data_IF_374468331190
#
_entry.id   IF_374468331190
#
_cell.length_a   1.000
_cell.length_b   1.000
_cell.length_c   1.000
_cell.angle_alpha   90.00
_cell.angle_beta   90.00
_cell.angle_gamma   90.00
#
_symmetry.space_group_name_H-M   'P 1'
#
loop_
_entity.id
_entity.type
_entity.pdbx_description
1 polymer ?
#
# COMPACT_ATOMS: atom_id res chain seq x y z
N UNK A 1 -9.17 12.99 -7.41
CA UNK A 1 -10.21 12.12 -6.41
C UNK A 1 -9.51 11.83 -5.16
N UNK A 2 -7.95 11.29 -5.09
CA UNK A 2 -7.83 11.39 -3.69
C UNK A 2 -7.86 9.87 -3.76
N UNK A 3 -8.12 9.02 -4.09
CA UNK A 3 -8.41 7.40 -4.10
C UNK A 3 -6.62 6.72 -4.45
N UNK A 4 -6.50 5.94 -4.00
CA UNK A 4 -5.58 5.25 -4.36
C UNK A 4 -5.99 4.12 -4.83
N UNK A 5 -5.63 3.63 -6.42
CA UNK A 5 -6.75 2.46 -7.14
C UNK A 5 -5.72 1.96 -8.24
N UNK A 6 -5.54 0.48 -7.88
CA UNK A 6 -4.59 -0.60 -8.59
C UNK A 6 -6.06 -0.64 -10.00
N UNK A 7 -5.48 -0.27 -11.14
CA UNK A 7 -5.77 -0.80 -12.11
C UNK A 7 -5.08 -1.70 -13.09
N UNK A 8 -5.88 -3.34 -13.37
CA UNK A 8 -5.94 -4.03 -14.65
C UNK A 8 -6.20 -4.14 -15.79
N UNK A 9 -6.03 -5.01 -16.82
CA UNK A 9 -6.41 -4.73 -17.86
C UNK A 9 -7.64 -4.05 -18.07
N UNK A 10 -8.99 -5.02 -17.27
CA UNK A 10 -10.09 -4.70 -17.40
C UNK A 10 -10.74 -3.87 -16.48
N UNK A 11 -9.94 -2.77 -15.67
CA UNK A 11 -10.42 -1.44 -14.94
C UNK A 11 -9.90 -1.87 -13.58
N UNK A 12 -10.56 -0.92 -12.56
CA UNK A 12 -9.97 -1.11 -10.93
C UNK A 12 -10.39 -2.48 -10.69
N UNK A 13 -9.23 -2.89 -10.14
CA UNK A 13 -9.18 -4.26 -9.27
C UNK A 13 -8.79 -4.36 -7.75
N UNK A 14 -8.65 -3.09 -6.93
CA UNK A 14 -8.38 -2.73 -5.76
C UNK A 14 -8.45 -0.99 -5.69
N UNK A 15 -9.00 -0.45 -4.66
CA UNK A 15 -8.87 1.12 -4.07
C UNK A 15 -8.94 1.34 -2.50
N UNK A 16 -8.31 1.94 -2.61
CA UNK A 16 -8.28 2.43 -0.60
C UNK A 16 -9.87 3.07 -0.18
N UNK A 17 -10.29 3.25 -0.79
CA UNK A 17 -11.78 3.87 -0.75
C UNK A 17 -11.70 5.46 0.01
N UNK A 18 -10.67 6.19 -0.46
CA UNK A 18 -10.38 7.27 0.31
C UNK A 18 -10.68 8.68 -0.47
N UNK A 19 -11.87 8.57 -1.12
CA UNK A 19 -12.51 9.54 -2.20
C UNK A 19 -12.62 11.02 -1.70
N UNK A 20 -11.98 12.07 -2.15
CA UNK A 20 -12.24 13.23 -1.93
C UNK A 20 -11.62 13.67 -0.24
N UNK A 21 -10.54 12.52 0.31
CA UNK A 21 -10.22 13.22 1.48
C UNK A 21 -8.61 12.82 1.47
N UNK A 22 -7.87 13.36 0.54
CA UNK A 22 -6.78 12.76 0.14
C UNK A 22 -5.79 13.87 -0.87
N UNK A 23 -4.18 13.73 0.06
CA UNK A 23 -3.63 14.82 -1.28
C UNK A 23 -1.95 14.36 -1.14
N UNK A 24 -1.77 13.15 0.37
CA UNK A 24 -0.42 12.42 -0.01
C UNK A 24 -0.68 10.80 0.33
N UNK A 25 -0.10 10.10 -0.28
CA UNK A 25 0.43 8.63 -0.01
C UNK A 25 2.05 9.08 0.26
N UNK A 26 2.73 8.15 1.57
CA UNK A 26 3.55 8.06 2.16
C UNK A 26 4.04 6.69 2.36
N UNK A 27 4.96 5.78 1.79
CA UNK A 27 5.45 5.14 1.84
C UNK A 27 7.08 5.11 3.35
N UNK A 28 6.46 5.39 4.99
CA UNK A 28 6.91 5.42 5.89
C UNK A 28 8.09 4.71 6.23
N UNK A 29 9.37 5.29 7.18
CA UNK A 29 10.30 4.75 7.81
C UNK A 29 10.09 3.54 8.33
N UNK A 30 9.04 3.26 8.75
CA UNK A 30 8.76 2.36 10.04
C UNK A 30 8.47 1.06 9.41
N UNK A 31 7.99 0.89 7.88
CA UNK A 31 7.67 0.53 6.75
C UNK A 31 6.33 0.36 6.68
N UNK A 32 4.93 1.30 6.67
CA UNK A 32 4.20 1.42 6.95
C UNK A 32 4.10 2.16 5.34
N UNK A 33 2.62 2.03 4.75
CA UNK A 33 1.98 2.63 3.64
C UNK A 33 0.73 3.16 4.03
N UNK A 34 0.90 4.27 3.89
CA UNK A 34 0.26 5.30 4.87
C UNK A 34 -0.95 6.47 3.91
N UNK A 35 -2.12 6.92 3.57
CA UNK A 35 -2.63 7.66 3.01
C UNK A 35 -2.73 8.98 3.95
N UNK A 36 -2.86 10.01 3.64
CA UNK A 36 -3.04 11.32 4.17
C UNK A 36 -4.23 12.23 3.55
N UNK A 37 -5.08 12.66 4.20
CA UNK A 37 -5.45 13.91 4.72
C UNK A 37 -4.41 15.07 5.55
N UNK A 38 -3.75 16.08 4.60
CA UNK A 38 -2.70 17.29 4.77
C UNK A 38 -2.20 15.77 6.44
N UNK A 39 -1.73 16.30 7.45
CA UNK A 39 -1.87 15.67 8.30
C UNK A 39 -2.19 14.37 9.01
N UNK A 40 -3.52 13.97 8.85
CA UNK A 40 -4.45 13.42 9.31
C UNK A 40 -4.06 11.96 8.58
N UNK A 41 -3.98 10.40 9.07
CA UNK A 41 -4.14 9.46 8.72
C UNK A 41 -5.58 9.16 7.80
N UNK A 42 -5.37 8.78 6.84
CA UNK A 42 -7.34 8.56 6.85
C UNK A 42 -7.47 6.78 5.82
N UNK A 43 -6.03 6.30 5.73
CA UNK A 43 -5.83 4.54 5.74
C UNK A 43 -4.20 4.37 5.67
N UNK A 44 -3.90 2.96 6.20
CA UNK A 44 -2.79 2.39 6.10
C UNK A 44 -2.91 1.27 5.94
N UNK A 45 -1.61 0.54 5.17
CA UNK A 45 -1.88 -0.94 4.81
C UNK A 45 -1.48 -1.97 6.04
N UNK A 46 -1.27 -1.07 6.83
CA UNK A 46 -1.08 -2.13 8.60
C UNK A 46 0.52 -2.88 8.39
N UNK A 47 1.46 -2.27 7.75
CA UNK A 47 2.86 -3.18 7.60
C UNK A 47 3.97 -2.19 8.54
N UNK A 48 3.35 -1.81 9.53
CA UNK A 48 4.73 -0.84 10.37
C UNK A 48 5.25 -1.88 11.42
N UNK A 49 6.64 -1.75 11.81
CA UNK A 49 7.23 -2.39 12.37
C UNK A 49 6.51 -3.02 13.79
N UNK A 50 5.79 -2.06 14.17
CA UNK A 50 4.92 -2.14 15.64
C UNK A 50 4.06 -3.40 15.35
N UNK A 51 3.42 -3.76 13.92
CA UNK A 51 2.35 -4.36 13.83
C UNK A 51 3.05 -5.56 13.12
N UNK A 52 4.57 -5.77 12.92
CA UNK A 52 4.68 -7.21 12.71
C UNK A 52 6.51 -7.23 12.80
N UNK A 53 6.59 -7.62 13.97
CA UNK A 53 7.32 -8.04 15.06
C UNK A 53 8.69 -7.29 14.71
N UNK A 54 9.20 -5.87 14.29
CA UNK A 54 10.28 -5.06 14.27
C UNK A 54 10.81 -5.59 12.09
N UNK A 55 9.78 -6.49 11.72
CA UNK A 55 9.91 -6.68 10.14
C UNK A 55 8.87 -6.12 9.03
N UNK A 56 8.51 -5.07 9.94
CA UNK A 56 7.79 -3.88 8.75
C UNK A 56 7.86 -3.98 7.38
N UNK A 57 7.06 -3.18 6.51
CA UNK A 57 7.61 -2.84 4.76
C UNK A 57 8.93 -2.35 4.64
N UNK A 58 9.65 -2.76 3.19
CA UNK A 58 10.86 -2.01 3.14
C UNK A 58 10.82 -2.05 1.51
N UNK A 59 10.18 -2.71 0.82
CA UNK A 59 9.60 -2.42 -0.78
C UNK A 59 8.48 -2.60 -0.92
N UNK A 60 8.11 -1.61 -1.47
CA UNK A 60 6.79 -1.51 -2.11
C UNK A 60 7.26 -1.90 -4.15
N UNK A 61 6.36 -3.06 -4.63
CA UNK A 61 7.09 -3.82 -5.34
C UNK A 61 5.92 -3.96 -6.28
N UNK A 62 5.96 -3.35 -7.33
CA UNK A 62 4.68 -3.56 -8.29
C UNK A 62 5.21 -4.60 -9.71
N UNK A 63 4.96 -5.61 -9.84
CA UNK A 63 5.41 -6.37 -10.94
C UNK A 63 5.28 -6.53 -12.24
N UNK A 64 5.37 -7.13 -13.10
CA UNK A 64 4.34 -6.89 -14.70
C UNK A 64 3.71 -8.42 -14.31
N UNK A 65 3.74 -9.01 -13.53
CA UNK A 65 2.42 -10.33 -13.58
C UNK A 65 1.90 -9.74 -13.05
N UNK A 66 1.19 -8.50 -12.19
CA UNK A 66 0.12 -7.90 -11.69
C UNK A 66 0.26 -7.70 -10.02
N UNK A 67 1.31 -8.31 -9.69
CA UNK A 67 1.80 -8.27 -7.91
C UNK A 67 1.74 -6.60 -7.75
N UNK A 68 0.92 -6.31 -6.64
CA UNK A 68 1.57 -5.27 -5.78
C UNK A 68 1.73 -6.02 -4.81
N UNK A 69 3.21 -5.50 -4.34
CA UNK A 69 3.34 -6.34 -2.67
C UNK A 69 4.30 -5.33 -1.84
N UNK A 70 3.99 -5.25 -0.67
CA UNK A 70 4.81 -4.84 0.26
C UNK A 70 5.83 -6.06 0.94
N UNK A 71 6.94 -6.12 0.22
CA UNK A 71 7.83 -6.48 1.18
C UNK A 71 8.55 -6.37 2.59
N UNK A 72 9.21 -7.02 3.41
CA UNK A 72 10.15 -6.92 4.72
C UNK A 72 11.72 -7.24 4.27
N UNK A 73 12.57 -6.83 4.81
CA UNK A 73 13.75 -7.20 4.98
C UNK A 73 14.01 -8.54 4.37
N UNK A 74 13.43 -9.50 4.93
CA UNK A 74 13.54 -11.32 4.31
C UNK A 74 12.96 -11.29 2.96
N UNK A 75 12.12 -10.38 2.08
CA UNK A 75 11.55 -10.39 0.90
C UNK A 75 10.44 -11.53 1.05
N UNK A 76 9.54 -11.53 1.95
CA UNK A 76 8.39 -12.04 2.05
C UNK A 76 7.38 -10.97 2.06
N UNK A 77 6.44 -10.94 1.76
CA UNK A 77 5.34 -10.24 1.53
C UNK A 77 4.87 -10.39 2.88
N UNK A 78 4.11 -9.09 3.65
CA UNK A 78 3.81 -8.71 4.52
C UNK A 78 2.29 -8.12 4.01
N UNK A 79 2.63 -7.16 2.86
CA UNK A 79 1.14 -7.11 2.50
C UNK A 79 1.03 -7.03 1.24
N UNK A 80 -0.39 -6.90 0.24
CA UNK A 80 -0.51 -7.12 -1.43
C UNK A 80 -1.30 -8.24 -1.97
N UNK A 81 -1.95 -8.03 -3.16
CA UNK A 81 -2.86 -8.37 -3.57
C UNK A 81 -2.76 -8.31 -4.79
N UNK A 82 -3.18 -9.70 -5.68
CA UNK A 82 -3.02 -9.44 -7.37
C UNK A 82 -4.35 -8.97 -7.73
N UNK A 83 -3.99 -8.02 -8.92
CA UNK A 83 -3.95 -6.91 -9.85
C UNK A 83 -4.47 -7.85 -11.41
N UNK A 84 -4.12 -9.10 -11.33
CA UNK A 84 -4.92 -9.83 -12.72
C UNK A 84 -6.14 -10.51 -12.09
N UNK A 85 -7.08 -10.41 -12.96
CA UNK A 85 -8.68 -11.70 -12.94
C UNK A 85 -8.15 -12.71 -12.33
#
# INVERSE_FOLDING_TARGET
DGNLVLYGPSGAVWASGTNSRCNRLAFQPDGNLVIYNNYTAVWASSTADSQHGGNGGRLLLLTADGWFSILDNYWQSVWGFDAQP
#
